data_IF_973588036018
#
_entry.id   IF_973588036018
#
_cell.length_a   1.000
_cell.length_b   1.000
_cell.length_c   1.000
_cell.angle_alpha   90.00
_cell.angle_beta   90.00
_cell.angle_gamma   90.00
#
_symmetry.space_group_name_H-M   'P 1'
#
loop_
_entity.id
_entity.type
_entity.pdbx_description
1 polymer ?
#
# COMPACT_ATOMS: atom_id res chain seq x y z
N UNK A 1 -6.11 -20.71 9.66
CA UNK A 1 -6.65 -19.46 10.38
C UNK A 1 -5.64 -18.38 10.30
N UNK A 2 -5.74 -17.79 8.83
CA UNK A 2 -4.57 -16.52 8.80
C UNK A 2 -4.95 -15.50 9.59
N UNK A 3 -4.00 -14.90 10.53
CA UNK A 3 -4.04 -13.67 11.24
C UNK A 3 -3.02 -13.03 10.42
N UNK A 4 -3.66 -11.64 10.01
CA UNK A 4 -2.73 -10.55 9.42
C UNK A 4 -1.68 -10.08 10.45
N UNK A 5 -0.61 -10.22 10.27
CA UNK A 5 0.30 -9.79 10.84
C UNK A 5 0.86 -8.05 10.91
N UNK A 6 0.79 -7.45 11.78
CA UNK A 6 1.22 -6.11 11.83
C UNK A 6 2.56 -6.50 11.44
N UNK A 7 3.04 -5.67 10.37
CA UNK A 7 5.02 -5.79 9.69
C UNK A 7 5.83 -5.23 10.99
N UNK A 8 6.79 -6.17 11.12
CA UNK A 8 7.65 -5.73 12.15
C UNK A 8 8.73 -4.63 11.96
N UNK A 9 9.31 -3.74 12.89
CA UNK A 9 10.14 -3.02 12.75
C UNK A 9 11.11 -3.48 11.59
N UNK A 10 11.93 -4.44 11.77
CA UNK A 10 12.78 -4.86 10.78
C UNK A 10 12.03 -5.21 9.32
N UNK A 11 10.86 -5.61 9.28
CA UNK A 11 10.24 -5.44 7.88
C UNK A 11 9.92 -4.02 7.03
N UNK A 12 9.51 -3.19 8.34
CA UNK A 12 9.06 -1.24 8.01
C UNK A 12 10.71 -1.18 7.61
N UNK A 13 11.51 -1.52 7.94
CA UNK A 13 13.20 -0.79 7.74
C UNK A 13 13.52 -1.14 6.63
N UNK A 14 13.06 -2.27 6.21
CA UNK A 14 13.81 -2.85 4.46
C UNK A 14 12.77 -2.39 3.81
N UNK A 15 11.56 -2.28 3.59
CA UNK A 15 10.61 -0.94 2.92
C UNK A 15 10.94 0.04 2.92
N UNK A 16 11.05 1.12 3.76
CA UNK A 16 11.27 1.97 4.19
C UNK A 16 12.85 2.52 3.15
N UNK A 17 14.13 1.43 3.57
CA UNK A 17 15.50 1.69 2.64
C UNK A 17 14.96 1.32 0.75
N UNK A 18 14.46 0.50 0.64
CA UNK A 18 13.77 -0.01 -0.54
C UNK A 18 12.83 1.40 -1.10
N UNK A 19 12.47 1.73 -0.55
CA UNK A 19 11.45 3.56 -1.28
C UNK A 19 12.59 4.17 -1.00
N UNK A 20 13.80 4.41 -0.10
CA UNK A 20 14.34 5.66 -0.14
C UNK A 20 14.93 5.53 -1.48
N UNK A 21 15.25 4.10 -2.12
CA UNK A 21 16.10 4.24 -2.87
C UNK A 21 15.70 4.56 -4.38
N UNK A 22 14.26 4.61 -4.54
CA UNK A 22 13.64 5.30 -5.79
C UNK A 22 13.79 6.58 -5.89
N UNK A 23 13.79 7.67 -4.25
CA UNK A 23 14.10 8.61 -4.64
C UNK A 23 15.67 9.00 -5.71
N UNK A 24 16.04 8.36 -6.07
CA UNK A 24 16.87 8.46 -6.91
C UNK A 24 16.16 8.30 -8.55
N UNK A 25 15.57 8.03 -8.73
CA UNK A 25 14.77 7.58 -10.08
C UNK A 25 13.23 8.44 -9.84
N UNK A 26 12.98 9.24 -9.12
CA UNK A 26 11.36 9.61 -9.04
C UNK A 26 11.13 10.85 -8.12
N UNK A 27 11.26 11.61 -8.45
CA UNK A 27 10.71 12.64 -7.58
C UNK A 27 9.07 12.77 -6.87
N UNK A 28 8.34 12.48 -7.90
CA UNK A 28 6.94 12.18 -7.28
C UNK A 28 6.64 10.98 -7.54
N UNK A 29 5.67 10.42 -7.01
CA UNK A 29 4.95 9.10 -7.14
C UNK A 29 3.10 8.96 -6.74
N UNK A 30 2.33 7.60 -7.48
CA UNK A 30 1.00 7.69 -7.26
C UNK A 30 1.40 6.14 -6.66
N UNK A 31 0.30 5.96 -5.59
CA UNK A 31 1.06 4.67 -4.99
C UNK A 31 -0.62 4.17 -5.00
N UNK A 32 -0.56 2.19 -5.35
CA UNK A 32 -1.87 1.46 -5.08
C UNK A 32 -1.31 0.59 -3.94
N UNK A 33 -1.96 0.49 -3.02
CA UNK A 33 -1.88 -0.21 -1.69
C UNK A 33 -2.94 -1.73 -1.89
N UNK A 34 -2.49 -2.53 -2.23
CA UNK A 34 -3.46 -3.41 -1.77
C UNK A 34 -3.24 -4.19 -0.59
N UNK A 35 -4.33 -4.36 0.26
CA UNK A 35 -4.35 -4.93 1.97
C UNK A 35 -5.10 -6.55 1.67
N UNK A 36 -5.84 -6.44 0.84
CA UNK A 36 -6.85 -7.70 0.75
C UNK A 36 -7.48 -7.55 2.16
N UNK A 37 -7.10 -8.50 3.45
CA UNK A 37 -8.03 -8.72 4.75
C UNK A 37 -7.83 -6.94 5.29
N UNK A 38 -7.76 -6.53 6.40
CA UNK A 38 -7.90 -5.87 7.18
C UNK A 38 -7.00 -6.11 8.30
N UNK A 39 -5.75 -5.44 8.33
CA UNK A 39 -5.39 -6.21 9.50
C UNK A 39 -5.08 -4.84 10.57
N UNK A 40 -4.35 -5.21 12.03
CA UNK A 40 -4.59 -4.29 12.81
C UNK A 40 -4.16 -3.05 12.57
N UNK A 41 -3.97 -1.90 12.76
CA UNK A 41 -3.31 -0.89 12.59
C UNK A 41 -1.69 -1.09 13.20
N UNK A 42 -0.52 -0.90 12.44
CA UNK A 42 0.78 -1.14 12.55
C UNK A 42 1.13 -0.39 14.44
N UNK A 43 1.81 -0.98 14.98
CA UNK A 43 2.44 -0.32 16.02
C UNK A 43 2.55 0.93 16.02
N UNK A 44 3.17 1.98 16.89
CA UNK A 44 3.66 3.19 16.86
C UNK A 44 5.06 3.68 15.87
N UNK A 45 6.41 2.70 16.50
CA UNK A 45 7.42 2.43 15.83
C UNK A 45 7.41 1.96 14.78
N UNK A 46 6.79 1.13 14.05
CA UNK A 46 6.43 1.22 12.40
C UNK A 46 5.95 2.13 12.09
N UNK A 47 4.76 2.75 12.27
CA UNK A 47 4.21 3.76 11.77
C UNK A 47 5.01 5.23 11.99
N UNK A 48 5.86 5.31 13.10
CA UNK A 48 6.98 6.57 13.14
C UNK A 48 8.02 6.05 12.03
N UNK A 49 8.23 5.11 12.22
CA UNK A 49 9.24 4.60 10.52
C UNK A 49 8.74 4.62 9.52
N UNK A 50 7.57 4.49 9.40
CA UNK A 50 6.99 4.85 7.53
C UNK A 50 7.14 6.47 7.87
N UNK A 51 6.53 7.22 8.12
CA UNK A 51 5.99 8.31 8.20
C UNK A 51 7.95 9.42 8.36
N UNK A 52 8.81 8.72 9.04
CA UNK A 52 10.37 9.27 8.47
C UNK A 52 10.68 8.70 7.25
N UNK A 53 10.98 7.66 7.11
CA UNK A 53 10.98 7.22 5.59
C UNK A 53 9.88 8.09 4.36
N UNK A 54 8.96 8.08 4.85
CA UNK A 54 8.29 8.61 3.51
C UNK A 54 7.92 9.99 3.48
N UNK A 55 8.63 10.66 4.34
CA UNK A 55 8.53 11.93 4.51
C UNK A 55 10.21 12.45 3.66
N UNK A 56 10.89 11.65 3.89
CA UNK A 56 12.36 11.54 3.21
C UNK A 56 12.43 11.21 1.76
N UNK A 57 11.61 10.51 1.42
CA UNK A 57 11.43 9.71 -0.18
C UNK A 57 11.16 10.60 -1.14
N UNK A 58 10.55 9.85 -2.01
CA UNK A 58 9.62 10.65 -3.52
C UNK A 58 8.53 11.52 -2.72
N UNK A 59 7.86 12.39 -3.06
CA UNK A 59 6.36 12.89 -2.95
C UNK A 59 5.27 11.95 -3.45
N UNK A 60 4.78 11.34 -2.35
CA UNK A 60 3.60 11.03 -2.64
C UNK A 60 2.46 11.37 -2.94
N UNK A 61 2.10 11.64 -4.38
CA UNK A 61 0.72 12.80 -4.84
C UNK A 61 -0.52 12.15 -4.31
N UNK A 62 -0.80 10.63 -4.83
CA UNK A 62 -1.97 10.06 -4.51
C UNK A 62 -1.35 8.72 -4.23
N UNK A 63 -2.66 8.05 -3.48
CA UNK A 63 -2.37 6.66 -2.62
C UNK A 63 -3.90 6.23 -2.83
N UNK A 64 -4.36 5.10 -3.37
CA UNK A 64 -5.33 4.00 -3.81
C UNK A 64 -4.88 3.12 -2.94
N UNK A 65 -5.92 2.98 -2.19
CA UNK A 65 -6.10 1.63 -1.01
C UNK A 65 -7.33 0.89 -1.09
N UNK A 66 -6.63 -0.47 -1.55
CA UNK A 66 -7.51 -1.66 -1.79
C UNK A 66 -8.10 -2.86 -0.90
N UNK A 67 -9.18 -2.86 -0.61
CA UNK A 67 -9.39 -3.49 0.80
C UNK A 67 -10.65 -4.26 0.68
N UNK A 68 -10.10 -5.53 1.19
CA UNK A 68 -11.57 -6.85 0.74
C UNK A 68 -12.52 -6.82 2.09
N UNK A 69 -12.96 -5.70 2.54
CA UNK A 69 -13.77 -5.56 3.97
C UNK A 69 -14.97 -5.01 3.57
N UNK A 70 -16.29 -5.33 3.77
CA UNK A 70 -17.49 -4.63 3.95
C UNK A 70 -17.92 -3.87 5.10
N UNK A 71 -17.56 -4.28 6.13
CA UNK A 71 -16.99 -3.51 7.09
C UNK A 71 -16.72 -1.67 7.32
N UNK A 72 -17.49 -1.20 7.21
CA UNK A 72 -17.07 0.59 6.85
C UNK A 72 -16.58 1.30 7.39
N UNK A 73 -15.65 0.73 8.81
CA UNK A 73 -14.70 0.60 9.75
C UNK A 73 -13.24 0.62 8.94
N UNK A 74 -13.13 0.11 8.24
CA UNK A 74 -11.84 -0.30 7.14
C UNK A 74 -11.34 0.76 6.26
N UNK A 75 -12.53 1.72 5.83
CA UNK A 75 -12.34 2.76 5.44
C UNK A 75 -11.32 4.15 6.06
N UNK A 76 -12.10 4.17 7.09
CA UNK A 76 -11.70 5.59 7.67
C UNK A 76 -10.80 4.73 8.58
N UNK A 77 -10.22 3.83 8.96
CA UNK A 77 -9.25 4.08 9.22
C UNK A 77 -7.80 3.97 8.39
N UNK A 78 -8.04 3.69 7.37
CA UNK A 78 -6.85 3.39 6.17
C UNK A 78 -6.81 4.75 5.54
N UNK A 79 -7.70 5.64 5.40
CA UNK A 79 -7.53 7.38 5.30
C UNK A 79 -7.07 8.02 6.72
N UNK A 80 -7.16 7.33 7.81
CA UNK A 80 -6.77 8.05 8.82
C UNK A 80 -5.09 7.56 9.05
N UNK A 81 -4.40 6.50 8.86
CA UNK A 81 -3.45 6.05 8.91
C UNK A 81 -2.73 6.49 7.30
N UNK A 82 -3.43 6.86 6.02
CA UNK A 82 -2.66 7.55 5.21
C UNK A 82 -2.00 8.65 5.70
N UNK A 83 -2.67 9.62 6.12
CA UNK A 83 -2.46 11.12 6.52
C UNK A 83 -1.40 10.90 7.87
N UNK A 84 -1.13 9.81 8.64
CA UNK A 84 -0.43 9.54 9.71
C UNK A 84 1.21 9.61 8.78
N UNK A 85 1.21 8.35 7.94
CA UNK A 85 2.10 7.81 7.24
C UNK A 85 2.58 8.63 6.07
N UNK A 86 1.95 9.25 5.33
CA UNK A 86 2.39 9.96 4.22
C UNK A 86 1.64 11.61 4.34
N UNK A 87 2.91 12.18 5.29
CA UNK A 87 2.43 13.67 5.48
C UNK A 87 2.27 14.55 4.51
N UNK A 88 2.29 14.93 3.25
CA UNK A 88 2.53 15.62 2.08
C UNK A 88 1.59 15.06 0.95
N UNK A 89 0.93 13.71 1.53
CA UNK A 89 -0.59 13.37 0.49
C UNK A 89 -1.41 14.52 0.56
N UNK A 90 -1.72 14.73 -1.45
CA UNK A 90 -2.40 15.71 -1.27
C UNK A 90 -4.02 14.52 -1.37
N UNK A 91 -4.52 13.49 -2.46
CA UNK A 91 -4.81 12.80 -2.65
C UNK A 91 -4.93 11.38 -1.83
N UNK A 92 -5.87 10.73 -1.08
CA UNK A 92 -5.72 9.28 -1.03
C UNK A 92 -7.44 9.01 -0.81
N UNK A 93 -7.70 7.99 -1.49
CA UNK A 93 -8.91 6.92 -1.35
C UNK A 93 -8.73 5.60 -1.31
N UNK A 94 -9.92 5.12 -0.59
CA UNK A 94 -10.47 3.78 -0.65
C UNK A 94 -10.95 2.91 -1.15
N UNK A 95 -10.94 2.09 -1.97
CA UNK A 95 -11.52 1.07 -3.11
C UNK A 95 -11.91 -0.42 -2.77
N UNK A 96 -12.85 -0.97 -3.54
CA UNK A 96 -12.51 -2.48 -3.46
C UNK A 96 -12.06 -3.35 -4.37
N UNK A 97 -12.17 -2.65 -5.30
CA UNK A 97 -11.49 -3.55 -6.54
C UNK A 97 -10.17 -2.48 -7.38
N UNK A 98 -9.04 -3.63 -7.42
CA UNK A 98 -8.06 -2.92 -8.14
C UNK A 98 -8.24 -2.32 -9.40
N UNK A 99 -9.32 -2.87 -10.06
CA UNK A 99 -9.59 -2.11 -11.30
C UNK A 99 -10.16 -0.80 -11.26
N UNK A 100 -10.62 -0.55 -10.30
CA UNK A 100 -11.47 0.90 -10.16
C UNK A 100 -10.30 1.67 -9.15
N UNK A 101 -9.51 1.60 -8.77
CA UNK A 101 -8.13 2.23 -7.87
C UNK A 101 -7.32 2.51 -8.79
N UNK A 102 -6.62 1.24 -9.89
CA UNK A 102 -5.92 1.43 -10.94
C UNK A 102 -6.64 3.10 -11.84
N UNK A 103 -7.90 2.33 -12.44
CA UNK A 103 -8.27 3.77 -13.27
C UNK A 103 -8.62 5.21 -12.67
N UNK A 104 -8.78 5.09 -11.13
CA UNK A 104 -8.52 6.60 -10.42
C UNK A 104 -7.46 7.02 -10.81
N UNK A 105 -6.21 6.17 -10.23
CA UNK A 105 -4.99 6.54 -10.45
C UNK A 105 -4.30 7.15 -11.87
N UNK A 106 -4.82 5.95 -12.93
CA UNK A 106 -4.47 6.57 -14.17
C UNK A 106 -4.88 7.56 -14.57
N UNK A 107 -6.38 8.45 -14.03
CA UNK A 107 -6.59 9.76 -14.45
C UNK A 107 -5.89 10.78 -13.47
N UNK A 108 -5.13 10.61 -12.64
CA UNK A 108 -4.89 11.90 -11.76
C UNK A 108 -3.97 12.64 -12.99
N UNK A 109 -3.72 13.74 -13.02
CA UNK A 109 -3.22 14.67 -13.61
C UNK A 109 -1.75 14.45 -13.80
N UNK A 110 -0.96 14.81 -14.80
CA UNK A 110 0.19 14.38 -15.13
C UNK A 110 0.64 12.63 -14.85
N UNK A 111 0.20 11.70 -14.79
CA UNK A 111 0.21 10.36 -14.57
C UNK A 111 0.24 10.14 -15.99
N UNK A 112 1.92 9.38 -15.83
CA UNK A 112 1.86 8.66 -17.10
C UNK A 112 2.09 6.85 -17.06
N UNK A 113 0.82 6.75 -16.50
CA UNK A 113 0.58 5.15 -16.10
C UNK A 113 -0.83 4.57 -16.82
N UNK A 114 -0.61 3.88 -17.21
CA UNK A 114 -1.74 3.26 -18.42
C UNK A 114 -2.21 2.17 -17.15
N UNK A 115 -3.62 2.07 -17.09
CA UNK A 115 -4.26 0.86 -16.00
C UNK A 115 -3.62 -0.50 -16.17
N UNK A 116 -3.82 -0.72 -17.59
CA UNK A 116 -3.33 -2.50 -17.78
C UNK A 116 -1.47 -2.50 -17.13
N UNK A 117 -1.09 -1.63 -17.36
CA UNK A 117 0.46 -1.88 -16.98
C UNK A 117 0.41 -1.58 -15.02
N UNK A 118 -0.38 -0.86 -14.32
CA UNK A 118 -0.36 -1.28 -13.07
C UNK A 118 -1.58 -2.27 -12.74
N UNK A 119 -2.47 -3.10 -13.15
CA UNK A 119 -2.67 -4.42 -12.91
C UNK A 119 -1.62 -5.30 -13.48
N UNK A 120 -1.31 -5.48 -14.34
CA UNK A 120 -0.29 -6.34 -14.63
C UNK A 120 1.51 -6.36 -13.76
N UNK A 121 1.48 -5.14 -13.28
CA UNK A 121 2.72 -4.81 -11.80
C UNK A 121 1.76 -5.47 -10.66
N UNK A 122 0.46 -5.34 -10.25
CA UNK A 122 -0.24 -6.32 -9.27
C UNK A 122 -0.02 -7.53 -9.59
N UNK A 123 -0.60 -8.34 -10.42
CA UNK A 123 -0.06 -9.85 -10.90
C UNK A 123 0.98 -10.40 -10.36
N UNK A 124 2.19 -9.71 -11.16
CA UNK A 124 3.48 -9.66 -10.89
C UNK A 124 4.24 -9.69 -9.75
N UNK A 125 3.77 -8.76 -9.12
CA UNK A 125 3.82 -8.69 -7.40
C UNK A 125 3.20 -9.88 -6.64
N UNK A 126 1.94 -10.50 -6.89
CA UNK A 126 0.99 -10.98 -6.28
C UNK A 126 1.55 -12.84 -6.77
N UNK A 127 2.61 -12.99 -7.72
CA UNK A 127 3.20 -14.30 -8.07
C UNK A 127 4.10 -14.21 -7.52
N UNK A 128 5.24 -12.78 -7.36
CA UNK A 128 6.64 -12.98 -6.88
C UNK A 128 6.19 -13.02 -5.63
N UNK A 129 5.38 -13.33 -4.49
CA UNK A 129 5.32 -13.70 -3.23
C UNK A 129 5.90 -14.70 -2.55
N UNK A 130 6.68 -15.09 -1.97
CA UNK A 130 7.31 -16.68 -1.72
C UNK A 130 6.18 -17.31 -1.81
N UNK A 131 6.52 -18.41 -2.20
CA UNK A 131 5.39 -19.80 -1.83
C UNK A 131 5.51 -20.20 -0.44
N UNK A 132 5.88 -19.83 0.77
CA UNK A 132 6.57 -19.98 1.88
C UNK A 132 4.95 -19.22 2.35
N UNK A 133 3.95 -18.45 2.00
CA UNK A 133 3.24 -17.86 2.17
C UNK A 133 1.64 -19.37 1.76
N UNK A 134 1.98 -20.32 1.75
CA UNK A 134 0.83 -21.71 0.86
C UNK A 134 -0.21 -21.18 2.20
N UNK A 135 -1.99 -21.05 1.63
CA UNK A 135 -2.93 -21.73 2.31
C UNK A 135 -2.83 -22.78 2.96
N UNK A 136 -3.08 -22.91 4.09
CA UNK A 136 -2.96 -24.92 4.92
C UNK A 136 -4.85 -24.59 4.50
N UNK A 137 -4.84 -25.30 3.71
CA UNK A 137 -6.34 -25.58 3.58
C UNK A 137 -6.51 -26.84 4.73
N UNK A 138 -6.34 -26.56 6.08
CA UNK A 138 -6.67 -27.82 6.79
C UNK A 138 -8.36 -28.06 7.06
N UNK A 139 -8.57 -29.14 6.16
CA UNK A 139 -10.03 -29.30 6.67
C UNK A 139 -9.45 -30.30 8.44
N UNK A 140 -10.32 -30.12 9.08
CA UNK A 140 -11.39 -30.66 10.01
C UNK A 140 -12.76 -29.91 10.11
#
# INVERSE_FOLDING_TARGET
MYHPTCPTVDHARREVTAYLKLRSHFESMLMLIWVGQPFPPPENDVRQMYREGFARGPQVESVAWVVDSSRSMGASIYNSLSMQIFPRTTNSRVFREPFEAAGWLSNFDGADADVENILDGLDTLDRAVPESFTYSESRV
#
